data_IF_028356838132
#
_entry.id   IF_028356838132
#
_cell.length_a   1.000
_cell.length_b   1.000
_cell.length_c   1.000
_cell.angle_alpha   90.00
_cell.angle_beta   90.00
_cell.angle_gamma   90.00
#
_symmetry.space_group_name_H-M   'P 1'
#
loop_
_entity.id
_entity.type
_entity.pdbx_description
1 polymer ?
#
# COMPACT_ATOMS: atom_id res chain seq x y z
N UNK A 1 9.36 -57.42 42.20
CA UNK A 1 8.90 -57.81 41.02
C UNK A 1 8.38 -57.24 40.14
N UNK A 2 9.41 -56.05 39.31
CA UNK A 2 9.79 -55.99 38.07
C UNK A 2 9.84 -57.20 36.77
N UNK A 3 9.59 -56.47 36.35
CA UNK A 3 10.08 -57.37 34.55
C UNK A 3 9.27 -56.28 33.62
N UNK A 4 9.53 -54.92 33.17
CA UNK A 4 11.15 -55.09 31.96
C UNK A 4 10.60 -55.33 30.64
N UNK A 5 10.81 -54.48 29.56
CA UNK A 5 11.09 -54.62 28.09
C UNK A 5 12.10 -54.83 27.58
N UNK A 6 11.69 -55.87 26.55
CA UNK A 6 13.46 -55.10 25.50
C UNK A 6 12.55 -54.74 24.23
N UNK A 7 13.42 -53.26 23.60
CA UNK A 7 13.64 -52.98 22.66
C UNK A 7 14.67 -53.94 21.79
N UNK A 8 14.63 -53.59 20.63
CA UNK A 8 16.02 -53.64 19.52
C UNK A 8 15.16 -54.57 17.96
N UNK A 9 15.94 -53.95 16.78
CA UNK A 9 16.65 -53.04 15.97
C UNK A 9 16.93 -53.19 15.02
N UNK A 10 16.71 -52.24 13.68
CA UNK A 10 17.27 -52.42 12.68
C UNK A 10 16.68 -53.47 11.09
N UNK A 11 17.04 -53.19 9.87
CA UNK A 11 17.71 -52.46 9.18
C UNK A 11 16.98 -52.74 7.43
N UNK A 12 18.03 -51.26 6.92
CA UNK A 12 17.89 -51.33 5.51
C UNK A 12 17.17 -52.31 4.39
N UNK A 13 16.78 -51.77 3.81
CA UNK A 13 17.50 -51.88 2.02
C UNK A 13 16.86 -51.21 1.55
N UNK A 14 17.67 -50.79 0.22
CA UNK A 14 17.58 -50.33 -1.24
C UNK A 14 16.67 -51.09 -1.95
N UNK A 15 15.33 -50.32 -2.79
CA UNK A 15 15.28 -50.37 -4.39
C UNK A 15 15.49 -49.26 -5.46
N UNK A 16 16.27 -49.82 -6.15
CA UNK A 16 16.50 -48.56 -7.52
C UNK A 16 15.26 -49.04 -8.36
N UNK A 17 14.66 -48.35 -9.10
CA UNK A 17 14.05 -48.51 -10.65
C UNK A 17 14.42 -47.40 -11.59
N UNK A 18 15.40 -48.31 -12.23
CA UNK A 18 15.55 -46.98 -13.58
C UNK A 18 14.75 -47.06 -14.77
N UNK A 19 14.43 -46.44 -15.65
CA UNK A 19 14.03 -46.74 -16.95
C UNK A 19 14.40 -45.74 -17.87
N UNK A 20 15.37 -45.72 -18.52
CA UNK A 20 15.51 -44.98 -19.68
C UNK A 20 13.92 -44.41 -20.81
N UNK A 21 14.04 -43.48 -21.89
CA UNK A 21 14.93 -42.78 -22.14
C UNK A 21 14.54 -42.41 -23.24
N UNK A 22 14.42 -41.20 -24.35
CA UNK A 22 14.17 -40.85 -25.50
C UNK A 22 14.22 -39.91 -26.13
N UNK A 23 15.50 -39.42 -26.42
CA UNK A 23 16.38 -38.57 -27.51
C UNK A 23 15.87 -38.83 -29.00
N UNK A 24 16.17 -36.89 -28.98
CA UNK A 24 16.30 -36.68 -30.52
C UNK A 24 15.53 -35.21 -30.84
N UNK A 25 16.77 -33.95 -30.85
CA UNK A 25 17.66 -33.86 -31.52
C UNK A 25 17.03 -32.83 -32.89
N UNK A 26 17.63 -32.12 -33.22
CA UNK A 26 17.61 -30.95 -34.39
C UNK A 26 17.50 -29.33 -34.15
N UNK A 27 18.48 -28.21 -34.22
CA UNK A 27 19.50 -27.58 -35.18
C UNK A 27 18.56 -26.85 -35.82
N UNK A 28 18.89 -26.15 -36.03
CA UNK A 28 18.97 -24.79 -36.87
C UNK A 28 19.96 -23.53 -36.13
N UNK A 29 20.82 -23.49 -36.82
CA UNK A 29 22.01 -22.20 -36.58
C UNK A 29 21.41 -21.17 -37.61
N UNK A 30 22.14 -20.06 -37.22
CA UNK A 30 22.66 -19.15 -37.87
C UNK A 30 22.17 -18.59 -39.35
N UNK A 31 21.76 -17.31 -39.51
CA UNK A 31 22.81 -16.16 -40.39
C UNK A 31 22.69 -14.60 -40.29
N UNK A 32 23.32 -13.70 -40.48
CA UNK A 32 23.69 -12.74 -40.17
C UNK A 32 22.48 -11.63 -41.62
N UNK A 33 22.60 -9.94 -40.94
CA UNK A 33 23.07 -9.40 -41.85
C UNK A 33 22.88 -8.13 -41.57
N UNK A 34 23.81 -7.12 -41.66
CA UNK A 34 24.31 -5.87 -41.44
C UNK A 34 23.87 -4.96 -42.77
N UNK A 35 23.04 -3.77 -42.43
CA UNK A 35 23.25 -2.89 -43.48
C UNK A 35 22.92 -1.32 -42.69
N UNK A 36 24.32 -0.68 -42.44
CA UNK A 36 24.51 0.52 -42.27
C UNK A 36 24.00 0.98 -43.78
N UNK A 37 23.35 2.52 -43.41
CA UNK A 37 23.49 3.20 -44.86
C UNK A 37 23.14 4.82 -43.99
N UNK A 38 24.39 5.49 -44.16
CA UNK A 38 24.47 7.22 -43.65
C UNK A 38 23.93 7.92 -44.75
N UNK A 39 23.07 8.91 -44.17
CA UNK A 39 23.82 10.20 -44.47
C UNK A 39 22.78 11.64 -44.84
N UNK A 40 23.52 12.65 -43.78
CA UNK A 40 24.04 14.03 -44.12
C UNK A 40 22.27 14.82 -44.02
N UNK A 41 22.46 15.83 -42.87
CA UNK A 41 22.22 17.25 -43.23
C UNK A 41 21.18 17.79 -43.99
N UNK A 42 20.81 19.08 -43.57
CA UNK A 42 20.99 20.60 -43.43
C UNK A 42 20.28 20.97 -42.39
N UNK A 43 20.62 21.85 -42.00
CA UNK A 43 20.36 23.47 -41.31
C UNK A 43 18.74 23.83 -41.44
N UNK A 44 18.17 24.49 -40.47
CA UNK A 44 18.07 26.13 -40.28
C UNK A 44 16.88 26.87 -40.76
N UNK A 45 15.89 27.56 -39.71
CA UNK A 45 15.73 28.80 -40.15
C UNK A 45 14.25 29.20 -39.08
N UNK A 46 14.77 30.14 -38.27
CA UNK A 46 13.88 30.94 -37.44
C UNK A 46 12.70 31.66 -38.38
N UNK A 47 11.61 32.40 -38.18
CA UNK A 47 11.47 33.11 -38.52
C UNK A 47 10.23 33.62 -37.26
N UNK A 48 9.49 34.91 -37.08
CA UNK A 48 8.83 35.72 -35.75
C UNK A 48 8.11 36.95 -36.60
N UNK A 49 6.88 36.47 -35.88
CA UNK A 49 5.90 38.16 -36.77
C UNK A 49 4.42 37.80 -36.62
N UNK A 50 3.73 38.18 -35.56
CA UNK A 50 3.05 39.20 -34.82
C UNK A 50 2.19 39.73 -35.84
N UNK A 51 1.03 39.76 -34.80
CA UNK A 51 -0.23 40.60 -35.30
C UNK A 51 -0.93 40.13 -36.25
N UNK A 52 -2.15 40.64 -36.79
CA UNK A 52 -3.39 41.92 -36.21
C UNK A 52 -4.73 40.68 -35.98
N UNK A 53 -5.70 41.40 -35.34
CA UNK A 53 -7.39 41.12 -35.56
C UNK A 53 -7.82 40.36 -36.51
N UNK A 54 -9.18 39.85 -35.42
CA UNK A 54 -10.84 40.11 -36.38
C UNK A 54 -11.50 39.52 -35.18
N UNK A 55 -12.92 40.18 -34.76
CA UNK A 55 -13.82 39.63 -33.95
C UNK A 55 -14.38 38.64 -34.26
N UNK A 56 -15.10 37.92 -33.55
CA UNK A 56 -16.82 38.15 -33.18
C UNK A 56 -17.32 36.87 -32.57
N UNK A 57 -17.94 36.99 -31.42
CA UNK A 57 -19.14 36.09 -31.20
C UNK A 57 -19.18 35.01 -30.03
N UNK A 58 -19.26 35.14 -28.98
CA UNK A 58 -19.57 34.88 -27.82
C UNK A 58 -20.19 33.18 -27.36
N UNK A 59 -20.00 32.50 -26.92
CA UNK A 59 -20.64 32.14 -25.73
C UNK A 59 -19.94 31.67 -24.58
N UNK A 60 -20.45 31.41 -23.43
CA UNK A 60 -19.85 31.39 -21.72
C UNK A 60 -19.14 30.45 -21.83
N UNK A 61 -18.07 29.98 -21.45
CA UNK A 61 -17.48 29.07 -21.16
C UNK A 61 -17.88 28.08 -19.94
N UNK A 62 -18.63 27.39 -19.51
CA UNK A 62 -18.81 26.90 -18.31
C UNK A 62 -17.73 26.73 -17.72
N UNK A 63 -16.65 27.30 -16.38
CA UNK A 63 -15.86 26.75 -15.64
C UNK A 63 -16.40 25.50 -15.06
N UNK A 64 -15.96 24.59 -15.66
CA UNK A 64 -15.78 23.02 -14.82
C UNK A 64 -14.78 23.17 -13.25
N UNK A 65 -15.46 23.37 -12.11
CA UNK A 65 -15.00 23.46 -10.79
C UNK A 65 -14.28 21.93 -10.88
N UNK A 66 -13.14 22.63 -11.00
CA UNK A 66 -11.89 21.12 -10.07
C UNK A 66 -13.11 20.87 -8.86
N UNK A 67 -12.80 19.49 -8.89
CA UNK A 67 -13.08 18.72 -7.75
C UNK A 67 -12.87 18.89 -6.48
N UNK A 68 -13.15 19.38 -5.53
CA UNK A 68 -12.00 20.16 -3.93
C UNK A 68 -11.83 18.45 -3.66
N UNK A 69 -10.85 18.56 -2.96
CA UNK A 69 -9.88 17.54 -2.35
C UNK A 69 -10.94 16.72 -0.81
N UNK A 70 -12.70 17.53 -0.10
CA UNK A 70 -13.04 17.09 0.58
C UNK A 70 -14.27 16.38 0.09
N UNK A 71 -14.01 15.71 -0.91
CA UNK A 71 -15.67 14.94 -1.88
C UNK A 71 -14.66 13.43 -2.02
N UNK A 72 -14.99 12.52 -2.02
CA UNK A 72 -15.06 11.05 -2.27
C UNK A 72 -14.85 11.02 -3.75
N UNK A 73 -13.93 10.50 -4.43
CA UNK A 73 -13.71 10.13 -5.75
C UNK A 73 -14.99 9.44 -5.84
N UNK A 74 -16.13 9.23 -6.87
CA UNK A 74 -17.58 8.37 -6.92
C UNK A 74 -17.23 7.78 -8.41
N UNK A 75 -17.30 6.82 -9.15
CA UNK A 75 -17.46 6.13 -10.15
C UNK A 75 -18.90 6.35 -10.36
N UNK A 76 -19.51 7.25 -11.36
CA UNK A 76 -20.46 7.13 -11.88
C UNK A 76 -21.73 5.69 -11.33
N UNK A 77 -21.13 4.80 -11.37
CA UNK A 77 -21.53 3.14 -11.80
C UNK A 77 -21.43 3.02 -10.22
N UNK A 78 -21.04 3.22 -9.15
CA UNK A 78 -21.04 3.39 -7.70
C UNK A 78 -22.56 4.02 -6.97
N UNK A 79 -23.68 4.77 -7.90
CA UNK A 79 -25.01 5.61 -7.31
C UNK A 79 -25.82 4.33 -7.78
N UNK A 80 -26.34 4.55 -6.77
CA UNK A 80 -28.20 3.99 -6.59
C UNK A 80 -29.11 5.14 -6.69
N UNK A 81 -29.58 4.76 -8.04
CA UNK A 81 -30.81 5.68 -8.12
C UNK A 81 -31.61 5.97 -7.10
N UNK A 82 -31.18 6.93 -6.24
CA UNK A 82 -32.30 7.70 -5.47
C UNK A 82 -32.51 9.23 -5.89
N UNK A 83 -33.69 9.59 -5.66
CA UNK A 83 -34.28 10.05 -6.23
C UNK A 83 -33.88 11.66 -5.69
N UNK A 84 -33.93 12.65 -6.32
CA UNK A 84 -33.14 14.03 -6.14
C UNK A 84 -33.69 14.75 -4.47
N UNK A 85 -33.15 14.67 -3.46
CA UNK A 85 -33.82 15.31 -2.31
C UNK A 85 -33.26 17.11 -2.50
N UNK A 86 -34.21 17.95 -2.22
CA UNK A 86 -34.21 19.35 -2.17
C UNK A 86 -33.24 19.99 -1.29
N UNK A 87 -32.67 20.83 -1.85
CA UNK A 87 -30.82 21.25 -0.87
C UNK A 87 -31.55 22.73 -0.04
N UNK A 88 -31.13 22.34 0.91
CA UNK A 88 -31.30 23.15 2.20
C UNK A 88 -30.06 24.18 2.47
N UNK A 89 -30.48 25.08 2.51
CA UNK A 89 -29.39 26.19 3.17
C UNK A 89 -27.81 25.92 3.73
N UNK A 90 -26.88 26.24 3.62
CA UNK A 90 -25.63 26.28 4.32
C UNK A 90 -25.48 27.46 5.56
N UNK A 91 -25.76 26.88 6.72
CA UNK A 91 -25.37 27.20 8.08
C UNK A 91 -23.57 27.30 8.18
N UNK A 92 -23.02 28.86 8.01
CA UNK A 92 -21.14 28.98 8.06
C UNK A 92 -20.86 27.68 9.11
N UNK A 93 -20.05 27.31 8.75
CA UNK A 93 -18.63 26.22 9.48
C UNK A 93 -17.62 26.88 9.54
N UNK A 94 -17.20 27.26 10.89
CA UNK A 94 -16.06 27.83 11.08
C UNK A 94 -14.45 27.75 10.00
N UNK A 95 -13.41 27.98 9.87
CA UNK A 95 -12.52 28.14 9.01
C UNK A 95 -11.86 26.93 9.75
N UNK A 96 -11.84 25.93 7.99
CA UNK A 96 -10.71 24.56 8.35
C UNK A 96 -9.46 25.32 8.31
N UNK A 97 -8.79 25.53 9.53
CA UNK A 97 -7.15 25.50 9.43
C UNK A 97 -6.41 24.36 8.67
N UNK A 98 -5.52 24.60 7.36
CA UNK A 98 -5.01 23.78 6.79
C UNK A 98 -4.00 23.26 8.07
N UNK A 99 -4.04 22.77 9.18
CA UNK A 99 -3.12 22.32 10.23
C UNK A 99 -1.96 21.65 9.20
N UNK A 100 -0.57 22.42 9.46
CA UNK A 100 0.65 22.07 9.45
C UNK A 100 1.39 20.95 9.44
N UNK A 101 2.04 19.91 8.73
CA UNK A 101 2.05 18.37 8.96
C UNK A 101 2.60 18.26 10.66
N UNK A 102 1.52 18.26 10.67
CA UNK A 102 1.81 17.33 12.27
C UNK A 102 2.85 15.83 12.16
N UNK A 103 3.62 15.91 13.17
CA UNK A 103 4.80 14.76 12.77
C UNK A 103 3.96 13.63 12.98
N UNK A 104 4.71 12.04 11.95
CA UNK A 104 3.96 11.34 11.62
C UNK A 104 4.26 10.56 12.89
N UNK A 105 4.57 10.32 13.56
CA UNK A 105 5.28 10.16 15.37
C UNK A 105 4.73 10.89 16.36
N UNK A 106 3.43 10.71 16.85
CA UNK A 106 2.58 11.61 17.78
C UNK A 106 3.53 11.86 19.40
N UNK A 107 3.20 12.94 20.10
CA UNK A 107 3.93 12.86 21.34
C UNK A 107 3.95 11.28 21.94
N UNK A 108 3.04 10.74 22.25
CA UNK A 108 2.49 9.44 22.99
C UNK A 108 3.01 8.77 22.01
N UNK A 109 3.59 8.91 20.48
CA UNK A 109 4.59 7.84 19.96
C UNK A 109 3.07 6.39 18.58
N UNK A 110 1.87 7.01 19.15
CA UNK A 110 1.18 6.83 18.12
C UNK A 110 1.28 7.51 17.10
N UNK A 111 1.15 6.91 16.10
CA UNK A 111 1.60 7.51 14.40
C UNK A 111 0.26 7.73 13.55
N UNK A 112 -0.51 9.16 14.42
CA UNK A 112 -1.66 9.41 13.76
C UNK A 112 -2.66 9.15 14.03
N UNK A 113 -3.13 8.64 15.70
CA UNK A 113 -4.28 8.14 15.93
C UNK A 113 -5.83 8.87 14.84
N UNK A 114 -6.58 7.34 15.07
CA UNK A 114 -7.86 8.04 14.31
C UNK A 114 -8.53 8.34 16.32
N UNK A 115 -9.56 9.40 16.23
CA UNK A 115 -10.58 9.64 17.43
C UNK A 115 -10.73 8.58 18.18
N UNK A 116 -11.19 7.83 18.35
CA UNK A 116 -11.15 6.02 19.02
C UNK A 116 -10.27 5.14 19.24
N UNK A 117 -9.07 5.35 19.09
CA UNK A 117 -8.05 4.65 18.89
C UNK A 117 -7.11 4.39 20.29
N UNK A 118 -7.01 5.52 21.21
CA UNK A 118 -6.63 5.16 22.19
C UNK A 118 -8.04 4.76 23.41
N UNK A 119 -9.36 5.17 23.32
CA UNK A 119 -10.60 4.10 23.90
C UNK A 119 -10.22 3.24 23.17
N UNK A 120 -10.08 2.57 22.34
CA UNK A 120 -9.93 1.08 22.08
C UNK A 120 -8.65 0.71 22.42
N UNK A 121 -7.49 1.20 22.65
CA UNK A 121 -6.21 0.81 23.17
C UNK A 121 -6.43 0.74 24.49
N UNK A 122 -7.43 1.29 24.94
CA UNK A 122 -7.16 1.61 26.90
C UNK A 122 -8.00 0.67 27.42
N UNK A 123 -9.24 0.09 26.47
CA UNK A 123 -10.55 -0.76 26.65
C UNK A 123 -10.39 -1.72 28.06
N UNK A 124 -11.22 -1.88 28.46
CA UNK A 124 -11.43 -3.18 29.83
C UNK A 124 -11.87 -4.76 28.58
N UNK A 125 -11.31 -5.74 28.97
CA UNK A 125 -11.89 -6.92 28.65
C UNK A 125 -13.30 -7.15 28.22
N UNK A 126 -14.09 -6.26 28.91
CA UNK A 126 -15.42 -6.44 29.06
C UNK A 126 -16.14 -5.85 28.00
N UNK A 127 -15.45 -4.18 28.16
CA UNK A 127 -15.81 -3.11 27.41
C UNK A 127 -15.42 -3.76 25.21
N UNK A 128 -13.78 -4.63 25.30
CA UNK A 128 -13.92 -5.15 24.08
C UNK A 128 -14.71 -6.08 23.35
N UNK A 129 -15.30 -7.17 24.90
CA UNK A 129 -16.38 -8.12 24.17
C UNK A 129 -17.62 -7.14 23.89
N UNK A 130 -18.13 -6.55 24.90
CA UNK A 130 -19.77 -5.18 24.11
C UNK A 130 -19.12 -5.23 22.69
N UNK A 131 -18.07 -4.13 22.30
CA UNK A 131 -17.53 -3.87 21.20
C UNK A 131 -17.79 -5.24 19.86
N UNK A 132 -17.30 -6.21 20.52
CA UNK A 132 -17.16 -6.84 19.12
C UNK A 132 -18.58 -7.52 19.16
N UNK A 133 -19.49 -7.98 20.63
CA UNK A 133 -20.54 -7.87 20.51
C UNK A 133 -21.65 -6.91 19.00
N UNK A 134 -21.00 -5.54 19.50
CA UNK A 134 -21.55 -5.02 18.32
C UNK A 134 -21.46 -4.69 17.40
N UNK A 135 -20.17 -5.42 16.83
CA UNK A 135 -19.72 -5.27 15.28
C UNK A 135 -20.36 -6.66 14.81
N UNK A 136 -20.51 -7.50 15.21
CA UNK A 136 -21.11 -9.61 15.12
C UNK A 136 -22.80 -7.98 14.33
N UNK A 137 -23.54 -7.45 15.44
CA UNK A 137 -24.96 -7.02 15.15
C UNK A 137 -24.50 -6.22 13.77
N UNK A 138 -23.92 -6.00 13.54
CA UNK A 138 -23.73 -4.81 12.53
C UNK A 138 -23.36 -5.87 10.60
N UNK A 139 -22.26 -6.90 11.32
CA UNK A 139 -22.50 -7.75 9.95
C UNK A 139 -23.51 -8.08 9.65
N UNK A 140 -24.07 -8.71 10.83
CA UNK A 140 -25.68 -9.66 10.61
C UNK A 140 -26.85 -8.77 9.93
N UNK A 141 -26.78 -7.70 10.29
CA UNK A 141 -27.55 -6.61 9.44
C UNK A 141 -27.33 -6.39 8.19
N UNK A 142 -25.95 -6.39 7.41
CA UNK A 142 -25.24 -6.37 6.63
C UNK A 142 -26.24 -7.79 5.77
N UNK A 143 -26.05 -8.97 6.41
CA UNK A 143 -26.08 -9.97 5.49
C UNK A 143 -27.94 -10.04 5.09
N UNK A 144 -28.19 -9.82 6.47
CA UNK A 144 -29.95 -9.53 5.87
C UNK A 144 -30.50 -8.51 5.13
N UNK A 145 -29.74 -7.40 5.03
CA UNK A 145 -29.43 -6.61 3.95
C UNK A 145 -29.37 -6.65 2.77
N UNK A 146 -28.40 -7.50 2.43
CA UNK A 146 -28.00 -8.03 1.43
C UNK A 146 -28.85 -9.25 0.42
N UNK A 147 -29.82 -9.50 1.50
CA UNK A 147 -30.64 -10.81 1.21
C UNK A 147 -30.11 -12.26 1.41
N UNK A 148 -29.09 -12.16 2.40
CA UNK A 148 -28.93 -14.04 2.88
C UNK A 148 -29.59 -13.89 4.48
N UNK A 149 -30.00 -15.28 4.43
CA UNK A 149 -30.31 -15.92 5.52
C UNK A 149 -29.01 -16.20 6.74
N UNK A 150 -28.79 -14.81 7.89
CA UNK A 150 -27.98 -15.43 8.37
C UNK A 150 -28.03 -16.58 9.76
N UNK A 151 -29.21 -17.01 9.63
CA UNK A 151 -29.28 -18.39 10.41
C UNK A 151 -28.78 -20.19 9.86
N UNK A 152 -28.38 -19.86 8.32
CA UNK A 152 -28.06 -20.54 7.61
C UNK A 152 -26.74 -21.87 8.14
N UNK A 153 -26.42 -22.75 8.11
CA UNK A 153 -25.15 -22.88 8.87
C UNK A 153 -23.42 -22.84 8.28
N UNK A 154 -23.89 -22.13 7.04
CA UNK A 154 -22.71 -21.77 6.91
C UNK A 154 -21.98 -20.21 7.01
N UNK A 155 -22.97 -19.54 7.55
CA UNK A 155 -22.46 -17.69 7.40
C UNK A 155 -23.05 -17.89 9.18
N UNK A 156 -23.94 -18.96 9.90
CA UNK A 156 -24.25 -18.49 11.67
C UNK A 156 -22.80 -17.86 12.07
N UNK A 157 -21.41 -18.25 12.19
CA UNK A 157 -20.42 -17.76 12.80
C UNK A 157 -20.17 -16.60 11.83
N UNK A 158 -20.49 -16.25 10.87
CA UNK A 158 -19.90 -15.47 10.02
C UNK A 158 -19.57 -14.05 10.37
N UNK A 159 -20.44 -13.50 11.30
CA UNK A 159 -20.52 -12.11 12.42
C UNK A 159 -19.15 -12.25 13.31
N UNK A 160 -19.44 -13.12 13.86
CA UNK A 160 -17.85 -13.15 14.98
C UNK A 160 -16.95 -13.58 14.05
N UNK A 161 -16.89 -14.47 12.79
CA UNK A 161 -15.27 -14.27 11.87
C UNK A 161 -15.16 -12.95 11.26
N UNK A 162 -16.00 -12.30 10.93
CA UNK A 162 -15.95 -11.27 10.02
C UNK A 162 -15.45 -10.10 11.33
N UNK A 163 -16.50 -9.75 12.18
CA UNK A 163 -15.67 -9.32 13.52
C UNK A 163 -14.00 -8.77 13.84
N UNK A 164 -13.50 -10.23 14.15
CA UNK A 164 -12.39 -10.95 14.55
C UNK A 164 -11.51 -9.94 13.33
N UNK A 165 -12.04 -10.75 11.95
CA UNK A 165 -10.90 -10.21 10.78
C UNK A 165 -10.98 -8.97 10.51
N UNK A 166 -11.94 -7.85 10.81
CA UNK A 166 -11.69 -6.31 10.61
C UNK A 166 -11.05 -5.67 11.67
N UNK A 167 -10.90 -6.21 12.64
CA UNK A 167 -9.80 -5.78 13.80
C UNK A 167 -8.37 -6.06 13.66
N UNK A 168 -8.35 -7.35 13.19
CA UNK A 168 -6.64 -7.69 13.07
C UNK A 168 -6.65 -6.65 11.70
N UNK A 169 -7.10 -6.17 10.85
CA UNK A 169 -7.12 -5.71 9.69
C UNK A 169 -6.95 -4.03 9.69
N UNK A 170 -7.18 -3.76 11.24
CA UNK A 170 -7.02 -2.49 11.80
C UNK A 170 -6.23 -2.01 13.08
N UNK A 171 -5.80 -3.34 13.07
CA UNK A 171 -5.02 -3.48 14.53
C UNK A 171 -3.73 -2.14 14.58
N UNK A 172 -3.18 -1.63 13.58
CA UNK A 172 -2.29 -0.75 13.31
C UNK A 172 -2.40 0.58 13.80
N UNK A 173 -3.70 0.98 13.80
CA UNK A 173 -3.82 2.23 14.50
C UNK A 173 -3.48 2.26 15.99
N UNK A 174 -3.52 0.56 16.88
CA UNK A 174 -3.14 0.74 18.30
C UNK A 174 -1.78 0.48 18.19
N UNK A 175 -1.00 0.41 17.11
CA UNK A 175 0.20 0.43 17.76
C UNK A 175 1.59 1.63 17.49
N UNK A 176 2.59 1.46 17.95
CA UNK A 176 3.50 2.65 18.75
C UNK A 176 5.03 2.08 17.45
N UNK A 177 5.09 3.49 16.89
CA UNK A 177 6.47 3.27 15.75
C UNK A 177 7.53 2.83 16.61
N UNK A 178 7.54 3.33 17.89
CA UNK A 178 9.06 3.63 19.06
C UNK A 178 8.89 1.85 19.62
N UNK A 179 7.62 1.45 20.10
CA UNK A 179 7.60 0.22 20.41
C UNK A 179 8.12 -0.85 19.20
N UNK A 180 7.93 -0.72 17.97
CA UNK A 180 7.90 -1.50 17.30
C UNK A 180 9.75 -1.96 16.77
N UNK A 181 10.04 -0.69 16.69
CA UNK A 181 11.91 -0.41 16.75
C UNK A 181 12.55 -1.05 17.54
N UNK A 182 11.74 -0.38 19.32
CA UNK A 182 12.38 -1.16 20.11
C UNK A 182 13.96 -0.96 20.24
N UNK A 183 14.48 0.12 20.38
CA UNK A 183 16.11 0.57 19.77
C UNK A 183 16.76 -0.56 19.35
N UNK A 184 16.17 -0.89 18.48
CA UNK A 184 17.27 -2.00 17.30
C UNK A 184 17.39 -0.95 16.47
N UNK A 185 18.13 0.26 16.78
CA UNK A 185 19.30 0.70 16.15
C UNK A 185 20.79 0.66 16.68
N UNK A 186 21.66 0.57 15.42
CA UNK A 186 22.91 0.20 15.45
C UNK A 186 23.84 1.52 14.64
N UNK A 187 24.84 1.09 15.60
CA UNK A 187 26.02 2.17 14.89
C UNK A 187 27.27 1.11 14.16
N UNK A 188 26.99 1.29 12.76
CA UNK A 188 27.87 0.14 12.12
C UNK A 188 28.91 0.96 11.01
N UNK A 189 28.80 2.44 11.20
CA UNK A 189 29.55 3.55 10.30
C UNK A 189 29.21 3.26 8.56
N UNK A 190 28.33 2.53 8.66
CA UNK A 190 27.82 2.42 7.27
C UNK A 190 27.14 3.69 6.39
N UNK A 191 27.78 3.58 5.68
CA UNK A 191 27.47 5.49 5.26
C UNK A 191 26.62 5.20 3.39
N UNK A 192 26.40 3.86 3.29
CA UNK A 192 25.85 3.45 1.74
C UNK A 192 24.51 2.96 1.74
N UNK A 193 23.75 2.92 0.62
CA UNK A 193 22.42 2.73 0.22
C UNK A 193 21.81 1.63 0.93
N UNK A 194 20.76 1.26 1.86
CA UNK A 194 20.33 -0.44 2.38
C UNK A 194 18.94 -0.32 1.74
N UNK A 195 18.72 -1.28 0.97
CA UNK A 195 17.03 -1.40 0.33
C UNK A 195 16.77 -2.84 1.19
N UNK A 196 15.43 -2.49 1.59
CA UNK A 196 14.73 -3.93 1.81
C UNK A 196 13.33 -4.11 0.62
N UNK A 197 13.82 -4.86 -0.34
CA UNK A 197 12.45 -5.09 -1.15
C UNK A 197 11.95 -6.22 -1.00
N UNK A 198 10.32 -6.13 -2.01
CA UNK A 198 9.94 -6.87 -1.65
C UNK A 198 8.53 -7.49 -0.62
N UNK A 199 8.23 -6.32 0.24
CA UNK A 199 8.08 -6.71 1.06
C UNK A 199 6.58 -6.45 1.13
N UNK A 200 5.44 -7.79 1.58
CA UNK A 200 4.32 -8.05 1.26
C UNK A 200 3.70 -6.71 1.44
N UNK A 201 2.72 -6.24 1.40
CA UNK A 201 1.73 -5.48 2.10
C UNK A 201 0.18 -5.37 1.84
N UNK A 202 -0.82 -5.97 2.81
CA UNK A 202 -1.92 -5.81 2.57
C UNK A 202 -2.75 -5.03 3.68
N UNK A 203 -3.32 -3.92 2.71
CA UNK A 203 -4.32 -3.26 3.40
C UNK A 203 -5.35 -2.78 2.99
N UNK A 204 -6.30 -1.92 3.62
CA UNK A 204 -7.79 -2.51 3.39
C UNK A 204 -8.28 -0.46 2.51
N UNK A 205 -8.52 -0.32 1.69
CA UNK A 205 -9.13 0.93 1.15
C UNK A 205 -10.18 1.42 1.82
N UNK A 206 -10.10 2.80 2.45
CA UNK A 206 -10.94 3.55 3.00
C UNK A 206 -12.17 4.00 2.40
N UNK A 207 -11.96 4.05 0.90
CA UNK A 207 -13.49 4.39 0.54
C UNK A 207 -14.58 3.45 0.73
N UNK A 208 -13.94 2.40 0.26
CA UNK A 208 -14.64 0.98 -0.02
C UNK A 208 -14.65 -0.20 0.98
N UNK A 209 -14.04 0.07 1.97
CA UNK A 209 -13.26 -1.13 2.80
C UNK A 209 -13.33 -2.50 2.36
N UNK A 210 -12.27 -2.79 0.75
CA UNK A 210 -12.17 -3.78 0.31
C UNK A 210 -10.52 -3.86 0.55
N UNK A 211 -10.35 -4.72 0.08
CA UNK A 211 -8.34 -4.89 0.35
C UNK A 211 -7.87 -4.37 -1.16
N UNK A 212 -6.35 -3.44 -0.92
CA UNK A 212 -5.82 -3.46 -1.73
C UNK A 212 -4.25 -4.56 -1.13
N UNK A 213 -3.54 -4.81 -2.23
CA UNK A 213 -2.21 -5.93 -1.87
C UNK A 213 -1.26 -5.69 -2.92
N UNK A 214 -0.05 -5.53 -2.18
CA UNK A 214 1.26 -5.37 -3.04
C UNK A 214 2.25 -5.34 -2.32
N UNK A 215 3.57 -5.04 -3.03
CA UNK A 215 4.82 -4.88 -2.58
C UNK A 215 5.28 -3.35 -2.16
N UNK A 216 5.74 -3.10 -1.13
CA UNK A 216 6.76 -2.18 -0.76
C UNK A 216 8.14 -2.54 -1.09
N UNK A 217 8.88 -1.30 -1.26
CA UNK A 217 10.44 -1.14 -1.18
C UNK A 217 10.85 -0.22 -0.92
N UNK A 218 11.53 -0.53 0.20
CA UNK A 218 11.82 0.88 1.25
C UNK A 218 13.69 0.90 1.27
N UNK A 219 14.11 2.14 1.23
CA UNK A 219 15.08 2.38 1.32
C UNK A 219 15.80 3.40 1.75
N UNK A 220 17.02 3.41 2.93
CA UNK A 220 16.97 4.60 3.17
C UNK A 220 18.78 4.77 2.89
N UNK A 221 19.37 5.69 3.31
CA UNK A 221 21.16 6.18 3.44
C UNK A 221 20.92 6.49 4.58
N UNK A 222 22.09 5.51 5.95
CA UNK A 222 22.13 6.18 6.74
C UNK A 222 23.13 7.18 7.27
N UNK A 223 22.83 7.98 8.44
CA UNK A 223 24.09 8.86 8.70
C UNK A 223 24.34 8.39 10.08
N UNK A 224 25.06 7.32 10.07
CA UNK A 224 26.25 6.39 11.11
C UNK A 224 25.22 5.42 11.74
N UNK A 225 24.14 5.56 11.85
CA UNK A 225 23.10 4.48 12.90
C UNK A 225 21.77 4.05 11.37
N UNK A 226 21.68 2.45 11.51
CA UNK A 226 21.47 1.31 10.53
C UNK A 226 19.96 0.99 11.59
N UNK A 227 19.23 1.01 11.32
CA UNK A 227 18.29 -0.24 11.96
C UNK A 227 17.83 -1.57 11.45
N UNK A 228 17.61 -2.74 12.73
CA UNK A 228 17.51 -4.11 12.27
C UNK A 228 16.52 -4.38 10.96
N UNK A 229 17.17 -4.78 10.11
CA UNK A 229 16.15 -4.99 8.82
C UNK A 229 14.58 -5.78 9.20
N UNK A 230 14.40 -6.23 9.89
CA UNK A 230 12.98 -6.64 10.28
C UNK A 230 12.11 -5.68 10.98
N UNK A 231 12.57 -4.67 11.13
CA UNK A 231 11.95 -3.19 11.45
C UNK A 231 11.02 -2.79 10.13
N UNK A 232 11.63 -2.26 9.11
CA UNK A 232 11.17 -1.41 7.95
C UNK A 232 10.00 -2.53 7.46
N UNK A 233 9.65 -3.70 7.53
CA UNK A 233 8.57 -4.38 7.26
C UNK A 233 7.02 -4.15 8.68
N UNK A 234 8.07 -4.48 9.58
CA UNK A 234 7.01 -4.02 10.76
C UNK A 234 6.34 -2.68 10.70
N UNK A 235 7.21 -1.68 10.52
CA UNK A 235 6.95 -0.55 10.04
C UNK A 235 5.88 -0.67 8.97
N UNK A 236 5.83 -0.59 7.95
CA UNK A 236 5.33 -1.00 7.10
C UNK A 236 4.03 -1.50 7.24
N UNK A 237 3.90 -2.69 8.17
CA UNK A 237 2.56 -3.62 8.45
C UNK A 237 1.99 -2.33 9.00
N UNK A 238 2.51 -1.71 10.30
CA UNK A 238 1.49 -1.10 11.24
C UNK A 238 0.78 0.51 10.43
N UNK A 239 1.33 0.88 9.79
CA UNK A 239 0.44 1.74 8.74
C UNK A 239 -0.34 0.90 7.62
N UNK A 240 0.24 -0.17 7.23
CA UNK A 240 -1.13 -1.37 6.24
C UNK A 240 -2.23 -1.80 7.16
N UNK A 241 -1.76 -2.03 8.44
CA UNK A 241 -2.98 -2.60 8.93
C UNK A 241 -4.52 -1.43 9.84
N UNK A 242 -4.97 -0.59 8.88
CA UNK A 242 -5.44 0.56 8.95
C UNK A 242 -6.26 0.86 7.70
N UNK A 243 -7.14 1.47 7.70
CA UNK A 243 -8.41 2.32 6.26
C UNK A 243 -7.12 2.92 5.81
N UNK A 244 -6.93 2.61 4.32
CA UNK A 244 -5.68 3.64 3.93
C UNK A 244 -6.06 3.96 2.38
N UNK A 245 -5.38 5.03 1.77
CA UNK A 245 -5.25 5.50 0.82
C UNK A 245 -3.61 5.12 0.64
N UNK A 246 -3.50 4.52 -0.86
CA UNK A 246 -2.08 4.19 -1.16
C UNK A 246 -1.03 5.50 -0.93
N UNK A 247 -1.26 6.24 -1.26
CA UNK A 247 -0.80 7.69 -1.50
C UNK A 247 -0.03 8.10 0.13
N UNK A 248 -1.23 7.93 0.88
CA UNK A 248 -1.14 8.45 2.19
C UNK A 248 0.12 7.25 2.83
N UNK A 249 -0.56 5.77 2.55
CA UNK A 249 0.54 4.61 2.97
C UNK A 249 1.97 4.77 2.63
N UNK A 250 2.30 4.72 1.66
CA UNK A 250 3.69 5.31 1.22
C UNK A 250 4.31 6.45 1.71
N UNK A 251 3.52 7.55 2.05
CA UNK A 251 4.17 8.86 2.27
C UNK A 251 4.48 8.72 4.22
N UNK A 252 3.59 7.99 5.02
CA UNK A 252 3.48 7.77 6.00
C UNK A 252 4.74 6.62 6.43
N UNK A 253 5.04 5.47 6.03
CA UNK A 253 6.03 4.64 6.03
C UNK A 253 7.08 5.42 6.02
N UNK A 254 7.62 6.44 5.09
CA UNK A 254 8.98 7.00 4.37
C UNK A 254 8.95 8.47 5.17
N UNK A 255 7.82 9.18 6.03
CA UNK A 255 8.25 9.68 7.37
C UNK A 255 8.36 9.41 8.40
N UNK A 256 7.98 8.59 8.85
CA UNK A 256 8.24 6.95 10.21
C UNK A 256 9.91 6.90 10.07
N UNK A 257 10.31 6.45 9.17
CA UNK A 257 11.52 5.90 9.10
C UNK A 257 12.74 7.43 9.16
N UNK A 258 12.06 8.62 8.28
CA UNK A 258 13.23 9.57 8.50
C UNK A 258 12.97 9.58 9.58
N UNK A 259 11.75 9.98 10.76
CA UNK A 259 11.84 10.23 11.91
C UNK A 259 12.71 9.88 12.83
N UNK A 260 12.47 8.43 13.01
CA UNK A 260 13.05 7.18 13.63
C UNK A 260 14.47 7.34 13.60
N UNK A 261 15.33 7.19 12.39
CA UNK A 261 16.68 6.99 12.20
C UNK A 261 17.21 8.36 11.84
N UNK A 262 17.05 9.54 11.33
CA UNK A 262 17.40 10.22 11.13
C UNK A 262 18.32 10.34 9.83
N UNK A 263 18.09 9.61 8.91
CA UNK A 263 18.94 8.87 8.01
C UNK A 263 19.19 10.59 7.33
N UNK A 264 20.51 10.33 6.28
CA UNK A 264 20.70 11.63 5.07
C UNK A 264 19.56 11.24 4.09
N UNK A 265 18.78 10.41 3.55
CA UNK A 265 17.51 10.43 3.18
C UNK A 265 16.91 8.47 3.12
N UNK A 266 14.97 8.77 2.52
CA UNK A 266 14.47 8.02 2.53
C UNK A 266 14.06 7.77 1.47
N UNK A 267 13.55 6.49 0.72
CA UNK A 267 13.11 6.07 -0.69
C UNK A 267 11.96 5.08 -0.26
N UNK A 268 10.73 5.14 -0.49
CA UNK A 268 9.76 4.35 -0.30
C UNK A 268 8.91 4.02 -1.92
N UNK A 269 8.39 2.86 -2.20
CA UNK A 269 7.85 2.35 -3.60
C UNK A 269 7.20 1.70 -3.16
N UNK A 270 5.61 1.99 -3.96
CA UNK A 270 4.70 0.68 -3.36
C UNK A 270 4.08 0.80 -4.48
N UNK A 271 4.22 -0.65 -5.25
CA UNK A 271 3.36 -1.07 -6.24
C UNK A 271 1.96 -1.85 -5.68
N UNK A 272 0.80 -1.58 -6.24
CA UNK A 272 -0.37 -2.71 -5.71
C UNK A 272 -1.73 -2.82 -6.62
N UNK A 273 -1.95 -3.92 -6.68
CA UNK A 273 -3.32 -4.05 -7.29
C UNK A 273 -4.25 -3.94 -5.73
N UNK A 274 -5.75 -3.13 -6.58
CA UNK A 274 -6.57 -2.71 -5.82
C UNK A 274 -8.04 -3.76 -6.02
N UNK A 275 -8.59 -4.41 -5.34
CA UNK A 275 -9.65 -5.12 -5.29
C UNK A 275 -10.89 -4.12 -5.75
N UNK A 276 -10.90 -2.91 -5.25
CA UNK A 276 -12.34 -2.29 -5.90
C UNK A 276 -12.02 -1.86 -7.17
N UNK A 277 -10.97 -2.00 -7.91
CA UNK A 277 -11.29 -1.83 -9.50
C UNK A 277 -11.21 -2.89 -9.90
N UNK A 278 -10.43 -4.18 -9.37
CA UNK A 278 -10.17 -5.01 -10.15
C UNK A 278 -11.71 -6.29 -9.70
N UNK A 279 -12.68 -6.36 -8.65
CA UNK A 279 -13.43 -7.48 -8.50
C UNK A 279 -14.93 -6.67 -8.69
N UNK A 280 -15.11 -4.96 -8.73
CA UNK A 280 -15.58 -4.02 -8.73
C UNK A 280 -15.60 -3.19 -9.77
N UNK A 281 -16.73 -2.13 -9.63
CA UNK A 281 -16.29 -0.92 -10.84
C UNK A 281 -15.96 -0.80 -12.09
N UNK A 282 -14.58 -0.14 -11.95
CA UNK A 282 -14.18 -0.52 -13.69
C UNK A 282 -13.32 -1.67 -14.05
N UNK A 283 -13.65 -2.68 -13.14
CA UNK A 283 -12.73 -4.18 -13.39
C UNK A 283 -11.70 -4.61 -14.26
N UNK A 284 -10.92 -3.77 -13.91
CA UNK A 284 -9.26 -4.22 -14.50
C UNK A 284 -8.32 -4.67 -13.65
N UNK A 285 -7.90 -6.08 -14.20
CA UNK A 285 -7.51 -7.29 -13.40
C UNK A 285 -6.39 -7.01 -13.58
N UNK A 286 -5.71 -6.38 -14.55
CA UNK A 286 -4.11 -6.39 -15.05
C UNK A 286 -3.82 -4.85 -14.10
N UNK A 287 -4.55 -3.70 -14.12
CA UNK A 287 -3.74 -2.86 -13.54
C UNK A 287 -3.48 -2.67 -12.08
N UNK A 288 -2.19 -2.34 -12.15
CA UNK A 288 -1.46 -1.81 -10.96
C UNK A 288 -0.92 -0.25 -10.31
N UNK A 289 -0.85 0.58 -9.47
CA UNK A 289 -1.09 0.97 -9.09
C UNK A 289 0.40 1.45 -8.45
N UNK A 290 1.41 2.47 -8.95
CA UNK A 290 2.54 2.68 -8.22
C UNK A 290 2.51 3.84 -7.87
N UNK A 291 3.13 3.66 -6.30
CA UNK A 291 3.25 5.63 -5.92
C UNK A 291 4.40 5.63 -5.31
N UNK A 292 5.20 6.54 -4.96
CA UNK A 292 6.45 6.60 -4.05
C UNK A 292 6.61 8.01 -3.23
N UNK A 293 7.42 8.18 -2.45
CA UNK A 293 7.76 9.21 -1.69
C UNK A 293 9.18 8.80 -1.68
N UNK A 294 9.38 9.99 -1.48
CA UNK A 294 11.76 10.17 -1.36
C UNK A 294 11.76 11.52 -0.66
N UNK A 295 12.58 11.41 0.12
CA UNK A 295 12.94 12.24 1.05
C UNK A 295 14.32 12.68 1.36
N UNK A 296 15.08 13.61 1.59
CA UNK A 296 16.15 13.90 1.87
C UNK A 296 17.51 13.97 0.56
N UNK A 297 18.20 13.11 1.12
CA UNK A 297 19.35 12.40 -0.36
C UNK A 297 18.37 11.91 -1.74
N UNK A 298 17.46 11.35 -1.52
CA UNK A 298 16.89 10.90 -2.39
C UNK A 298 16.14 12.01 -3.68
N UNK A 299 15.74 12.99 -2.57
CA UNK A 299 14.99 13.96 -3.21
C UNK A 299 15.97 14.88 -3.78
N UNK A 300 16.94 15.24 -2.95
CA UNK A 300 17.70 16.40 -3.83
C UNK A 300 19.19 15.32 -5.15
N UNK A 301 19.39 14.59 -4.72
CA UNK A 301 20.27 13.68 -5.71
C UNK A 301 19.61 12.88 -7.21
N UNK A 302 19.60 13.42 -8.09
CA UNK A 302 18.67 12.37 -8.91
C UNK A 302 19.41 10.70 -9.29
N UNK A 303 20.91 10.62 -9.38
CA UNK A 303 21.42 9.83 -9.46
C UNK A 303 21.42 8.86 -8.29
N UNK A 304 21.25 9.17 -7.14
CA UNK A 304 20.84 8.17 -5.74
C UNK A 304 19.87 7.85 -6.19
N UNK A 305 18.69 8.85 -6.38
CA UNK A 305 16.82 7.90 -6.47
C UNK A 305 17.26 7.31 -7.79
N UNK A 306 17.63 7.59 -9.24
CA UNK A 306 17.84 6.36 -10.10
C UNK A 306 18.42 4.76 -10.18
N UNK A 307 19.55 5.62 -9.31
CA UNK A 307 20.23 3.75 -8.50
C UNK A 307 19.31 2.90 -7.69
N UNK A 308 18.42 3.43 -6.53
CA UNK A 308 17.46 2.61 -5.81
C UNK A 308 15.92 2.27 -7.00
N UNK A 309 15.65 3.16 -7.98
CA UNK A 309 14.33 2.83 -8.65
C UNK A 309 15.20 1.57 -10.00
N UNK A 310 16.12 1.67 -10.01
CA UNK A 310 17.13 0.83 -11.21
C UNK A 310 16.91 -0.81 -10.13
N UNK A 311 17.90 -1.14 -8.66
CA UNK A 311 17.58 -1.79 -8.20
C UNK A 311 16.46 -2.53 -7.76
N UNK A 312 15.01 -1.67 -7.87
CA UNK A 312 14.44 -2.75 -7.45
C UNK A 312 13.72 -2.70 -8.49
N UNK A 313 13.70 -2.66 -9.51
CA UNK A 313 13.14 -2.94 -10.81
C UNK A 313 12.17 -2.11 -11.57
N UNK A 314 12.23 -0.97 -11.15
CA UNK A 314 10.84 -0.24 -11.77
C UNK A 314 11.74 0.80 -12.91
N UNK A 315 13.47 0.92 -12.99
CA UNK A 315 13.69 1.32 -14.58
C UNK A 315 14.42 -0.06 -15.25
N UNK A 316 13.87 -0.79 -15.82
CA UNK A 316 14.00 -1.72 -16.98
C UNK A 316 15.04 -0.24 -18.08
#
# INVERSE_FOLDING_TARGET
MTRSEPSERKSHKHRKSQFNGHSGSSDLSEAETASQSSSKRDSSKKRKGTDDDARVNGHPAKKTRRPSLTQPARDPRDTFTTKPAKKKSKAKTEGTLTRSPSPVIDFDGLSRPSRGTRERLEESPEQAAIRLEKLQGAVRTILECVGEDPDRPGVLDTPRRYAKAMLFLTRGYQENVKDIVNNAIFQEGHNEMVIVKDIEVFSMCEHHLVPFTGKMHIAYIPKNQVIGLSKLPRIAEMFSRRFQIQERLTKEVAYAIMEILQPQGVAVVMESSHLCMVMRGVQKTAASTITSCVLGAFEKKEKTRNEFLSLVGLKK
#
